data_IF_507273840768
#
_entry.id   IF_507273840768
#
_cell.length_a   1.000
_cell.length_b   1.000
_cell.length_c   1.000
_cell.angle_alpha   90.00
_cell.angle_beta   90.00
_cell.angle_gamma   90.00
#
_symmetry.space_group_name_H-M   'P 1'
#
loop_
_entity.id
_entity.type
_entity.pdbx_description
1 polymer ?
#
# COMPACT_ATOMS: atom_id res chain seq x y z
N UNK A 1 3.23 -11.62 -21.68
CA UNK A 1 3.95 -11.92 -21.22
C UNK A 1 3.66 -12.09 -19.40
N UNK A 2 3.37 -12.80 -18.56
CA UNK A 2 2.99 -13.18 -17.17
C UNK A 2 4.55 -12.77 -16.40
N UNK A 3 4.24 -12.26 -15.26
CA UNK A 3 5.42 -11.54 -14.63
C UNK A 3 5.19 -12.22 -13.20
N UNK A 4 6.04 -12.96 -12.99
CA UNK A 4 5.90 -13.12 -11.42
C UNK A 4 7.40 -12.91 -10.44
N UNK A 5 6.57 -11.87 -9.54
CA UNK A 5 7.82 -11.76 -8.77
C UNK A 5 8.10 -12.85 -7.52
N UNK A 6 9.36 -13.06 -7.65
CA UNK A 6 10.18 -13.74 -6.51
C UNK A 6 10.85 -13.37 -5.31
N UNK A 7 10.49 -13.82 -4.09
CA UNK A 7 10.92 -13.32 -2.80
C UNK A 7 10.83 -14.67 -1.68
N UNK A 8 12.36 -14.75 -1.22
CA UNK A 8 12.72 -15.15 0.04
C UNK A 8 11.52 -15.44 0.85
N UNK A 9 11.32 -16.60 2.16
CA UNK A 9 10.33 -17.28 2.75
C UNK A 9 10.94 -16.22 4.41
N UNK A 10 9.72 -16.16 5.11
CA UNK A 10 9.89 -16.12 6.56
C UNK A 10 8.65 -16.81 7.10
N UNK A 11 7.72 -17.64 7.52
CA UNK A 11 6.86 -18.41 8.27
C UNK A 11 6.03 -17.48 9.72
N UNK A 12 5.59 -16.75 9.17
CA UNK A 12 4.81 -15.99 10.66
C UNK A 12 3.32 -16.51 10.80
N UNK A 13 2.64 -17.72 10.85
CA UNK A 13 1.47 -17.95 11.27
C UNK A 13 1.03 -19.20 12.04
N UNK A 14 0.61 -19.07 13.20
CA UNK A 14 -0.81 -20.01 13.43
C UNK A 14 -1.76 -19.02 13.99
N UNK A 15 -2.97 -18.82 13.75
CA UNK A 15 -4.06 -18.39 14.89
C UNK A 15 -3.90 -17.53 15.67
N UNK A 16 -4.49 -16.02 15.19
CA UNK A 16 -4.64 -15.30 16.07
C UNK A 16 -3.20 -13.98 16.53
N UNK A 17 -2.17 -13.87 15.89
CA UNK A 17 -0.78 -13.47 16.01
C UNK A 17 -1.34 -12.06 14.81
N UNK A 18 -1.14 -10.73 15.60
CA UNK A 18 -0.52 -9.70 14.65
C UNK A 18 0.64 -10.12 13.81
N UNK A 19 1.23 -10.05 12.92
CA UNK A 19 2.40 -9.96 11.76
C UNK A 19 3.24 -8.48 11.77
N UNK A 20 4.04 -8.24 12.23
CA UNK A 20 4.77 -7.39 12.40
C UNK A 20 5.38 -6.53 11.04
N UNK A 21 4.28 -6.93 9.83
CA UNK A 21 5.52 -6.91 8.25
C UNK A 21 4.70 -5.33 7.44
N UNK A 22 3.78 -4.87 8.15
CA UNK A 22 3.21 -3.79 7.07
C UNK A 22 3.38 -2.67 7.10
N UNK A 23 5.07 -2.04 7.52
CA UNK A 23 5.14 -0.65 8.24
C UNK A 23 5.94 0.05 6.96
N UNK A 24 6.23 -0.28 6.01
CA UNK A 24 6.98 0.53 4.49
C UNK A 24 6.17 0.98 4.11
N UNK A 25 5.37 1.98 5.22
CA UNK A 25 4.47 3.31 4.31
C UNK A 25 4.96 4.61 4.13
N UNK A 26 5.24 4.70 2.90
CA UNK A 26 5.11 6.34 1.93
C UNK A 26 4.18 6.95 2.51
N UNK A 27 4.26 8.46 3.19
CA UNK A 27 3.22 9.03 3.13
C UNK A 27 3.93 10.86 2.78
N UNK A 28 2.65 11.26 1.90
CA UNK A 28 3.20 12.41 1.74
C UNK A 28 2.48 13.41 2.83
N UNK A 29 3.18 14.26 3.21
CA UNK A 29 2.98 15.19 4.54
C UNK A 29 1.94 16.60 4.25
N UNK A 30 1.23 16.92 4.41
CA UNK A 30 0.66 17.91 4.41
C UNK A 30 1.63 19.52 3.87
N UNK A 31 0.97 20.13 2.83
CA UNK A 31 1.78 20.87 1.80
C UNK A 31 2.37 22.20 2.98
N UNK A 32 4.03 22.40 3.48
CA UNK A 32 3.93 22.82 4.58
C UNK A 32 4.84 22.58 5.34
N UNK A 33 4.33 21.29 5.81
CA UNK A 33 5.31 20.08 6.80
C UNK A 33 6.37 20.03 6.21
N UNK A 34 7.62 20.01 6.97
CA UNK A 34 8.60 19.20 6.64
C UNK A 34 8.83 17.60 6.32
N UNK A 35 8.92 17.68 5.18
CA UNK A 35 9.55 16.18 4.80
C UNK A 35 10.69 15.33 5.47
N UNK A 36 10.23 15.12 6.68
CA UNK A 36 11.34 14.32 7.39
C UNK A 36 11.31 12.65 6.91
N UNK A 37 12.16 12.70 6.46
CA UNK A 37 12.50 10.63 5.74
C UNK A 37 13.44 10.24 6.76
N UNK A 38 12.02 9.62 7.16
CA UNK A 38 12.84 8.51 8.37
C UNK A 38 13.05 6.92 7.54
N UNK A 39 13.37 5.99 8.63
CA UNK A 39 13.51 4.80 8.70
C UNK A 39 12.94 3.83 8.07
N UNK A 40 12.92 2.50 7.36
CA UNK A 40 12.03 2.62 6.57
C UNK A 40 10.87 0.89 7.16
N UNK A 41 10.59 0.94 8.58
CA UNK A 41 9.79 0.61 9.00
C UNK A 41 9.36 1.27 10.41
N UNK A 42 8.53 2.54 10.62
CA UNK A 42 8.09 2.71 11.93
C UNK A 42 6.43 2.15 11.79
N UNK A 43 6.58 2.71 13.27
CA UNK A 43 5.21 2.20 13.95
C UNK A 43 4.21 3.81 13.49
N UNK A 44 3.07 3.11 12.68
CA UNK A 44 2.00 3.94 12.28
C UNK A 44 1.13 4.92 13.36
N UNK A 45 1.89 4.73 14.76
CA UNK A 45 0.94 5.72 15.58
C UNK A 45 2.37 6.80 15.62
N UNK A 46 3.29 5.83 16.61
CA UNK A 46 4.59 6.94 17.54
C UNK A 46 5.56 7.22 16.71
N UNK A 47 5.78 6.83 15.37
CA UNK A 47 6.66 6.78 14.71
C UNK A 47 8.20 6.19 15.10
N UNK A 48 8.09 5.17 15.85
CA UNK A 48 9.31 4.87 16.11
C UNK A 48 9.49 3.59 15.20
N UNK A 49 10.86 3.54 15.08
CA UNK A 49 11.09 2.30 13.98
C UNK A 49 11.31 1.33 14.26
N UNK A 50 10.89 0.31 14.04
CA UNK A 50 10.24 -1.08 14.28
C UNK A 50 11.44 -1.88 13.65
N UNK A 51 11.25 -3.44 14.37
CA UNK A 51 11.80 -4.53 13.79
C UNK A 51 11.21 -5.27 12.81
N UNK A 52 11.42 -6.30 12.11
CA UNK A 52 10.60 -6.79 11.31
C UNK A 52 9.39 -8.19 11.75
N UNK A 53 10.24 -8.35 12.97
CA UNK A 53 9.69 -9.28 13.47
C UNK A 53 9.03 -9.21 14.99
N UNK A 54 8.98 -7.76 15.67
CA UNK A 54 8.45 -7.16 17.00
C UNK A 54 6.95 -7.74 16.61
N UNK A 55 6.15 -8.15 17.81
CA UNK A 55 5.10 -8.47 17.82
C UNK A 55 4.45 -7.63 18.93
N UNK A 56 4.71 -6.31 18.84
CA UNK A 56 4.09 -4.81 18.94
C UNK A 56 5.20 -3.69 18.89
N UNK A 57 4.70 -2.66 19.05
CA UNK A 57 5.78 -1.78 18.93
C UNK A 57 6.45 -1.46 20.42
N UNK A 58 7.67 -1.52 20.33
CA UNK A 58 8.31 -1.73 21.48
C UNK A 58 8.01 -0.06 22.48
N UNK A 59 7.78 0.82 21.76
CA UNK A 59 7.74 2.06 22.85
C UNK A 59 6.07 2.25 22.72
N UNK A 60 4.93 2.19 22.03
CA UNK A 60 3.69 2.71 22.37
C UNK A 60 2.92 1.09 22.48
N UNK A 61 3.16 0.44 22.14
CA UNK A 61 2.72 -0.82 22.41
C UNK A 61 1.35 -1.62 21.56
N UNK A 62 1.47 -0.87 20.50
CA UNK A 62 0.27 -0.23 19.20
C UNK A 62 0.39 -2.03 18.97
N UNK A 63 -0.71 -3.01 18.37
CA UNK A 63 -0.85 -3.86 18.08
C UNK A 63 -2.09 -3.78 17.12
N UNK A 64 -2.09 -4.19 15.92
CA UNK A 64 -3.35 -4.79 15.05
C UNK A 64 -4.75 -4.12 15.96
N UNK A 65 -4.91 -5.28 16.73
CA UNK A 65 -5.83 -5.32 18.00
C UNK A 65 -6.50 -4.57 18.53
N UNK A 66 -5.61 -3.61 18.94
CA UNK A 66 -5.08 -2.23 19.72
C UNK A 66 -5.91 -1.15 18.45
N UNK A 67 -5.42 -1.32 17.24
CA UNK A 67 -5.64 -0.15 16.57
C UNK A 67 -6.97 -0.35 15.92
N UNK A 68 -7.81 -1.20 15.78
CA UNK A 68 -8.94 -1.65 15.79
C UNK A 68 -10.18 -1.60 16.15
N UNK A 69 -9.78 -1.70 17.38
CA UNK A 69 -10.13 -1.15 19.08
C UNK A 69 -10.15 0.50 19.05
N UNK A 70 -8.91 1.08 18.81
CA UNK A 70 -9.05 2.72 19.02
C UNK A 70 -9.75 3.59 17.62
N UNK A 71 -9.84 2.89 16.62
CA UNK A 71 -10.84 3.64 15.15
C UNK A 71 -11.80 2.55 14.86
N UNK A 72 -12.03 1.83 15.74
CA UNK A 72 -13.78 0.73 15.09
C UNK A 72 -13.77 0.31 14.14
N UNK A 73 -15.06 0.24 13.60
CA UNK A 73 -15.65 0.08 12.65
C UNK A 73 -15.15 0.40 11.12
N UNK A 74 -14.63 -0.52 9.90
CA UNK A 74 -13.90 0.32 9.05
C UNK A 74 -15.52 0.33 8.00
N UNK A 75 -14.77 1.76 7.58
CA UNK A 75 -15.81 2.17 6.55
C UNK A 75 -16.46 1.20 5.46
N UNK A 76 -16.79 1.27 5.19
CA UNK A 76 -17.59 0.56 3.70
C UNK A 76 -16.96 1.09 2.67
N UNK A 77 -16.06 0.27 1.98
CA UNK A 77 -15.22 0.52 0.60
C UNK A 77 -15.73 -0.15 -0.60
N UNK A 78 -15.86 0.25 -1.98
CA UNK A 78 -15.96 -0.35 -2.87
C UNK A 78 -14.66 -1.01 -3.41
N UNK A 79 -14.12 -2.07 -3.84
CA UNK A 79 -13.30 -3.13 -4.38
C UNK A 79 -12.87 -2.24 -5.55
N UNK A 80 -11.57 -2.25 -5.29
CA UNK A 80 -10.14 -1.60 -6.80
C UNK A 80 -10.58 -0.28 -6.42
N UNK A 81 -11.59 0.45 -6.61
CA UNK A 81 -11.84 2.07 -6.16
C UNK A 81 -12.63 2.52 -5.26
N UNK A 82 -12.39 2.93 -3.90
CA UNK A 82 -13.15 3.42 -2.99
C UNK A 82 -13.26 4.65 -2.90
N UNK A 83 -14.27 5.96 -3.52
CA UNK A 83 -14.38 7.49 -3.32
C UNK A 83 -15.72 7.89 -2.36
N UNK A 84 -14.96 7.87 -0.97
CA UNK A 84 -16.36 8.29 -0.35
C UNK A 84 -16.44 9.67 -0.18
N UNK A 85 -15.28 10.81 -0.83
CA UNK A 85 -15.33 11.99 -1.04
C UNK A 85 -16.25 12.47 -2.06
N UNK A 86 -16.33 11.85 -3.12
CA UNK A 86 -16.76 11.87 -4.79
C UNK A 86 -16.30 13.43 -4.92
N UNK A 87 -15.09 13.61 -4.66
CA UNK A 87 -14.21 14.16 -5.80
C UNK A 87 -13.61 13.98 -7.18
N UNK A 88 -13.94 12.38 -7.58
CA UNK A 88 -13.90 11.80 -8.43
C UNK A 88 -14.54 11.11 -9.25
N UNK A 89 -15.13 12.16 -10.66
CA UNK A 89 -16.08 11.54 -11.51
C UNK A 89 -16.30 10.03 -11.76
N UNK A 90 -17.51 9.81 -12.38
CA UNK A 90 -17.81 8.45 -12.24
C UNK A 90 -16.63 8.39 -13.88
N UNK A 91 -16.46 8.60 -14.56
CA UNK A 91 -15.71 8.72 -15.60
C UNK A 91 -13.97 8.59 -15.46
N UNK A 92 -13.78 9.24 -13.87
CA UNK A 92 -12.40 9.44 -13.16
C UNK A 92 -12.58 7.75 -12.84
N UNK A 93 -13.54 7.07 -12.17
CA UNK A 93 -13.23 5.88 -11.46
C UNK A 93 -13.65 4.91 -12.24
N UNK A 94 -14.15 4.81 -13.73
CA UNK A 94 -13.90 4.02 -14.61
C UNK A 94 -12.56 3.94 -15.41
N UNK A 95 -12.18 5.03 -15.70
CA UNK A 95 -10.24 5.21 -16.31
C UNK A 95 -9.40 4.74 -15.10
N UNK A 96 -9.52 4.38 -13.70
CA UNK A 96 -9.27 4.50 -13.13
C UNK A 96 -9.12 2.57 -12.74
N UNK A 97 -9.95 2.16 -12.30
CA UNK A 97 -10.57 0.81 -12.91
C UNK A 97 -9.58 0.13 -13.79
N UNK A 98 -10.72 0.22 -14.99
CA UNK A 98 -9.49 0.30 -16.29
C UNK A 98 -7.90 0.05 -15.93
N UNK A 99 -7.16 1.18 -16.39
CA UNK A 99 -5.55 1.30 -15.54
C UNK A 99 -5.38 0.37 -14.86
N UNK A 100 -5.93 -0.04 -13.25
CA UNK A 100 -5.66 -1.23 -12.92
C UNK A 100 -6.08 -2.43 -13.45
N UNK A 101 -6.94 -2.46 -14.17
CA UNK A 101 -7.39 -3.72 -14.40
C UNK A 101 -5.97 -4.19 -15.81
N UNK A 102 -5.25 -3.43 -16.45
CA UNK A 102 -4.27 -3.78 -17.61
C UNK A 102 -2.91 -3.53 -16.70
N UNK A 103 -2.95 -2.95 -15.37
CA UNK A 103 -1.72 -3.35 -14.68
C UNK A 103 -2.34 -4.84 -14.00
N UNK A 104 -2.70 -5.09 -13.49
CA UNK A 104 -3.12 -6.51 -13.02
C UNK A 104 -3.37 -7.53 -14.19
N UNK A 105 -3.42 -7.24 -15.39
CA UNK A 105 -3.44 -8.26 -16.19
C UNK A 105 -1.96 -8.65 -16.89
N UNK A 106 -0.75 -7.32 -16.34
CA UNK A 106 0.54 -7.47 -16.61
C UNK A 106 1.08 -8.18 -15.62
N UNK A 107 0.30 -7.98 -14.06
CA UNK A 107 1.61 -8.88 -12.89
C UNK A 107 -0.34 -9.22 -12.31
N UNK A 108 -0.60 -10.28 -12.50
CA UNK A 108 -1.88 -10.97 -11.34
C UNK A 108 -1.69 -11.43 -10.58
N UNK A 109 -0.64 -11.22 -9.98
CA UNK A 109 -0.41 -11.55 -8.25
C UNK A 109 -0.74 -10.22 -7.45
N UNK A 110 -0.87 -8.82 -8.35
CA UNK A 110 -1.37 -7.64 -7.96
C UNK A 110 -2.53 -7.70 -8.02
N UNK A 111 -2.66 -6.81 -6.22
CA UNK A 111 -4.31 -6.44 -5.54
C UNK A 111 -3.98 -5.00 -5.49
N UNK A 112 -4.19 -3.77 -6.62
CA UNK A 112 -4.53 -2.64 -6.66
C UNK A 112 -6.00 -2.44 -5.59
N UNK A 113 -5.43 -1.35 -4.51
CA UNK A 113 -6.57 -1.12 -4.02
C UNK A 113 -6.83 0.62 -3.88
N UNK A 114 -7.14 1.93 -4.67
CA UNK A 114 -7.70 3.13 -4.41
C UNK A 114 -8.56 3.61 -3.62
N UNK A 115 -8.28 3.88 -2.09
CA UNK A 115 -8.64 4.83 -1.20
C UNK A 115 -8.86 6.18 -1.37
N UNK A 116 -10.07 6.94 -1.57
CA UNK A 116 -10.66 8.42 -1.24
C UNK A 116 -11.56 8.46 0.54
N UNK A 117 -11.02 9.14 1.26
CA UNK A 117 -11.68 9.48 2.59
C UNK A 117 -11.30 9.80 3.16
N UNK A 118 -12.24 10.70 3.82
CA UNK A 118 -11.90 11.68 5.05
C UNK A 118 -11.84 11.18 6.31
N UNK A 119 -10.39 11.30 6.79
CA UNK A 119 -9.83 10.57 7.95
C UNK A 119 -10.71 11.67 9.61
N UNK A 120 -10.69 10.92 10.24
CA UNK A 120 -10.88 11.81 11.51
C UNK A 120 -9.44 12.08 12.57
N UNK A 121 -9.46 13.28 12.35
CA UNK A 121 -8.24 14.16 12.81
C UNK A 121 -7.51 13.80 13.93
N UNK A 122 -8.15 13.01 14.84
CA UNK A 122 -7.57 12.96 16.58
C UNK A 122 -6.47 11.71 16.58
N UNK A 123 -6.20 11.10 15.50
CA UNK A 123 -4.94 10.09 15.39
C UNK A 123 -4.09 10.22 13.64
N UNK A 124 -3.35 9.89 13.85
CA UNK A 124 -2.42 9.80 12.94
C UNK A 124 -2.76 9.47 11.67
N UNK A 125 -2.54 9.89 10.15
CA UNK A 125 -3.55 9.90 8.78
C UNK A 125 -2.26 8.07 8.86
N UNK A 126 -1.12 7.71 9.03
CA UNK A 126 -0.52 6.47 9.03
C UNK A 126 -1.52 5.74 9.76
N UNK A 127 -1.73 5.49 10.88
CA UNK A 127 -2.51 4.60 11.78
C UNK A 127 -3.79 4.50 11.17
N UNK A 128 -4.49 5.41 10.24
CA UNK A 128 -5.91 5.04 9.52
C UNK A 128 -5.70 3.93 8.16
N UNK A 129 -4.45 4.42 7.56
CA UNK A 129 -4.13 3.40 6.34
C UNK A 129 -3.38 2.55 6.74
N UNK A 130 -2.82 2.29 7.72
CA UNK A 130 -2.29 0.87 8.44
C UNK A 130 -3.49 -0.41 8.47
N UNK A 131 -4.75 0.53 9.64
CA UNK A 131 -5.82 0.09 9.79
C UNK A 131 -6.82 -0.11 8.40
N UNK A 132 -6.77 0.77 7.40
CA UNK A 132 -7.77 0.35 6.23
C UNK A 132 -6.92 -0.74 5.41
N UNK A 133 -5.68 -1.28 5.30
CA UNK A 133 -4.86 -1.96 4.38
C UNK A 133 -4.97 -3.36 5.64
N UNK A 134 -5.10 -3.48 6.69
CA UNK A 134 -5.25 -4.74 7.28
C UNK A 134 -6.47 -5.50 7.74
N UNK A 135 -7.29 -4.36 7.75
CA UNK A 135 -8.85 -4.91 7.81
C UNK A 135 -9.42 -4.99 7.09
N UNK A 136 -9.01 -4.12 6.13
CA UNK A 136 -9.92 -3.89 4.55
C UNK A 136 -9.78 -5.35 3.75
N UNK A 137 -8.85 -6.50 3.88
CA UNK A 137 -8.36 -7.84 3.56
C UNK A 137 -8.78 -7.44 1.45
N UNK A 138 -8.34 -6.45 1.28
CA UNK A 138 -8.31 -6.61 -0.15
C UNK A 138 -7.82 -7.64 -0.93
N UNK A 139 -6.72 -8.15 -0.74
CA UNK A 139 -6.15 -9.11 -1.27
C UNK A 139 -6.97 -10.65 -0.73
N UNK A 140 -7.74 -10.85 -0.23
CA UNK A 140 -8.74 -11.85 0.65
C UNK A 140 -8.03 -12.78 1.18
N UNK A 141 -8.34 -13.41 1.74
CA UNK A 141 -7.70 -14.68 3.31
C UNK A 141 -6.60 -15.38 2.78
N UNK A 142 -6.57 -15.58 1.75
CA UNK A 142 -5.74 -16.77 1.24
C UNK A 142 -3.96 -16.04 0.54
N UNK A 143 -4.31 -14.79 0.88
CA UNK A 143 -3.04 -13.68 0.14
C UNK A 143 -2.53 -12.79 1.32
N UNK A 144 -2.26 -13.65 2.30
CA UNK A 144 -1.26 -13.07 3.55
C UNK A 144 0.06 -13.21 3.65
N UNK A 145 0.38 -12.37 4.02
CA UNK A 145 2.23 -12.38 4.74
C UNK A 145 3.23 -12.25 2.85
N UNK A 146 3.96 -13.07 3.39
CA UNK A 146 4.65 -12.99 1.78
C UNK A 146 3.66 -13.53 0.46
N UNK A 147 2.85 -13.67 0.34
CA UNK A 147 1.50 -13.98 -0.46
C UNK A 147 1.06 -12.78 -0.47
N UNK A 148 0.55 -11.60 0.12
CA UNK A 148 0.11 -10.50 0.45
C UNK A 148 1.07 -9.37 -1.07
N UNK A 149 0.49 -9.94 -1.70
CA UNK A 149 1.14 -8.68 -2.82
C UNK A 149 -0.11 -7.44 -3.58
N UNK A 150 -1.05 -7.15 -1.97
CA UNK A 150 -1.67 -6.17 -2.30
C UNK A 150 -1.04 -4.38 -2.22
N UNK A 151 -1.47 -3.75 -2.72
CA UNK A 151 -1.25 -2.56 -2.87
C UNK A 151 -2.27 -1.31 -2.56
N UNK A 152 -1.84 -0.53 -1.51
CA UNK A 152 -2.99 0.57 -1.28
C UNK A 152 -2.56 2.04 -1.24
N UNK A 153 -3.35 2.81 -2.35
CA UNK A 153 -2.96 4.00 -2.53
C UNK A 153 -4.24 5.30 -1.53
N UNK A 154 -3.75 5.51 -0.72
CA UNK A 154 -4.69 5.90 0.24
C UNK A 154 -4.34 7.84 0.53
N UNK A 155 -6.13 8.31 0.00
CA UNK A 155 -5.85 9.87 0.28
C UNK A 155 -6.47 10.05 0.82
N UNK A 156 -6.57 11.05 1.54
CA UNK A 156 -7.28 12.15 2.32
C UNK A 156 -7.27 13.58 1.98
N UNK A 157 -8.14 13.95 0.86
CA UNK A 157 -8.02 15.37 0.62
C UNK A 157 -8.35 16.49 1.25
N UNK A 158 -8.82 16.29 2.62
CA UNK A 158 -9.15 17.36 3.43
C UNK A 158 -7.89 17.47 4.63
N UNK A 159 -7.25 16.45 4.72
CA UNK A 159 -5.57 16.73 5.38
C UNK A 159 -4.94 17.49 4.22
N UNK A 160 -4.92 16.41 2.79
CA UNK A 160 -3.83 17.40 2.03
C UNK A 160 -2.98 15.90 2.21
N UNK A 161 -3.35 14.91 2.90
CA UNK A 161 -2.31 13.95 3.00
C UNK A 161 -2.36 12.60 1.91
N UNK A 162 -1.49 12.04 1.71
CA UNK A 162 -1.30 10.22 0.48
C UNK A 162 -0.31 9.85 1.50
N UNK A 163 -0.79 8.32 1.10
CA UNK A 163 0.06 7.45 1.12
C UNK A 163 0.19 6.09 0.12
N UNK A 164 0.87 5.13 0.35
CA UNK A 164 1.09 3.98 -0.41
C UNK A 164 1.64 3.29 0.15
N UNK A 165 0.75 1.96 0.82
CA UNK A 165 1.46 0.81 1.74
C UNK A 165 1.15 -0.46 0.89
N UNK A 166 2.18 -0.77 0.91
CA UNK A 166 2.59 -2.18 -0.03
C UNK A 166 2.38 -3.51 0.80
N UNK A 167 2.01 -4.54 0.54
CA UNK A 167 2.07 -5.67 1.48
C UNK A 167 3.24 -6.41 1.20
N UNK A 168 3.61 -7.10 2.15
CA UNK A 168 5.07 -7.79 2.66
C UNK A 168 5.11 -8.26 1.33
N UNK A 169 4.81 -9.15 0.29
CA UNK A 169 5.15 -9.75 -1.05
C UNK A 169 5.93 -8.77 -1.70
N UNK A 170 5.46 -7.58 -1.40
CA UNK A 170 5.83 -6.23 -2.35
C UNK A 170 7.47 -5.29 -1.84
N UNK A 171 7.53 -5.69 -0.34
CA UNK A 171 8.91 -4.72 0.47
C UNK A 171 9.91 -4.63 -0.30
N UNK A 172 10.18 -5.74 -0.64
CA UNK A 172 11.09 -6.40 -1.23
C UNK A 172 12.14 -5.59 -2.80
N UNK A 173 10.68 -5.22 -3.46
CA UNK A 173 10.89 -4.77 -4.60
C UNK A 173 10.50 -3.17 -4.58
N UNK A 174 9.51 -3.00 -4.29
CA UNK A 174 9.12 -1.51 -3.37
C UNK A 174 10.02 -0.89 -2.22
N UNK A 175 11.40 -0.41 -2.37
CA UNK A 175 11.16 0.50 -1.41
C UNK A 175 11.34 2.15 -1.11
N UNK A 176 10.89 2.04 0.06
CA UNK A 176 10.08 3.64 0.56
C UNK A 176 10.72 4.52 -0.35
N UNK A 177 12.17 4.81 -0.78
CA UNK A 177 12.43 6.11 -1.08
C UNK A 177 11.64 5.85 -2.44
N UNK A 178 11.67 4.52 -3.18
CA UNK A 178 10.77 4.78 -4.60
C UNK A 178 9.39 5.33 -4.32
N UNK A 179 8.90 4.82 -3.14
CA UNK A 179 7.45 4.83 -3.02
C UNK A 179 7.37 6.49 -2.65
N UNK A 180 7.54 6.98 -1.50
CA UNK A 180 7.92 8.66 -1.82
C UNK A 180 8.62 9.41 -2.62
N UNK A 181 9.09 8.64 -3.26
CA UNK A 181 9.00 9.88 -5.11
C UNK A 181 7.93 9.72 -5.89
N UNK A 182 6.93 8.36 -6.05
CA UNK A 182 5.71 8.23 -6.85
C UNK A 182 4.94 9.42 -5.85
N UNK A 183 4.72 9.52 -4.70
CA UNK A 183 4.03 10.55 -3.97
C UNK A 183 4.18 11.98 -4.40
N UNK A 184 5.81 12.17 -4.43
CA UNK A 184 6.19 13.58 -4.60
C UNK A 184 5.85 13.76 -6.09
N UNK A 185 5.78 13.06 -7.39
CA UNK A 185 5.74 13.41 -9.07
C UNK A 185 4.00 13.75 -8.71
N UNK A 186 3.14 12.94 -7.69
CA UNK A 186 1.63 13.26 -7.97
C UNK A 186 1.17 14.61 -6.95
N UNK A 187 2.15 15.08 -5.99
CA UNK A 187 1.54 16.25 -5.18
C UNK A 187 1.26 17.02 -5.89
N UNK A 188 2.01 17.71 -7.05
CA UNK A 188 1.26 18.70 -7.73
C UNK A 188 0.16 18.86 -8.68
N UNK A 189 -0.44 17.37 -8.53
CA UNK A 189 -1.80 17.04 -9.39
C UNK A 189 -2.76 17.31 -8.28
N UNK A 190 -2.35 16.66 -6.95
CA UNK A 190 -3.05 16.95 -5.61
C UNK A 190 -3.13 17.91 -5.44
N UNK A 191 -2.38 19.00 -4.96
CA UNK A 191 -2.80 20.33 -4.64
C UNK A 191 -3.59 21.25 -5.79
N UNK A 192 -3.34 20.85 -6.72
CA UNK A 192 -4.76 21.62 -7.65
C UNK A 192 -5.74 20.74 -8.11
N UNK A 193 -5.95 20.11 -6.87
CA UNK A 193 -7.47 19.54 -7.05
C UNK A 193 -7.49 18.69 -8.31
N UNK A 194 -6.46 18.26 -9.14
CA UNK A 194 -6.51 17.02 -9.86
C UNK A 194 -6.16 15.63 -9.37
N UNK A 195 -7.22 15.08 -8.41
CA UNK A 195 -6.86 13.82 -8.08
C UNK A 195 -6.99 12.18 -8.02
N UNK A 196 -7.85 12.39 -9.59
CA UNK A 196 -7.52 11.30 -10.60
C UNK A 196 -6.11 11.96 -11.45
N UNK A 197 -5.23 12.55 -11.67
CA UNK A 197 -4.39 12.71 -12.36
C UNK A 197 -3.46 12.19 -11.48
N UNK A 198 -3.06 12.95 -10.44
CA UNK A 198 -2.32 12.56 -9.23
C UNK A 198 -2.10 10.76 -8.87
N UNK A 199 -3.34 9.67 -8.91
CA UNK A 199 -3.54 8.87 -8.86
C UNK A 199 -2.87 8.28 -10.04
N UNK A 200 -2.91 8.76 -11.35
CA UNK A 200 -2.57 8.06 -12.50
C UNK A 200 -1.15 7.98 -12.70
N UNK A 201 -0.57 9.13 -12.12
CA UNK A 201 0.90 9.56 -11.97
C UNK A 201 1.62 8.08 -11.26
N UNK A 202 0.77 8.22 -9.71
CA UNK A 202 1.53 6.93 -9.13
C UNK A 202 1.48 5.82 -10.14
N UNK A 203 0.29 5.19 -11.06
CA UNK A 203 0.13 3.84 -11.71
C UNK A 203 1.65 4.18 -12.60
N UNK A 204 1.44 5.08 -13.34
CA UNK A 204 2.63 4.77 -14.18
C UNK A 204 3.65 4.61 -13.63
N UNK A 205 4.37 5.41 -12.31
CA UNK A 205 5.74 4.93 -12.01
C UNK A 205 5.73 3.55 -11.37
N UNK A 206 4.37 3.08 -11.07
CA UNK A 206 3.82 1.87 -10.29
C UNK A 206 4.44 0.94 -11.34
N UNK A 207 4.25 1.08 -12.41
CA UNK A 207 3.41 0.18 -13.87
C UNK A 207 5.49 0.10 -13.85
N UNK A 208 6.07 1.41 -14.35
CA UNK A 208 7.68 1.26 -14.78
C UNK A 208 8.60 0.41 -13.66
N UNK A 209 8.22 0.65 -12.50
CA UNK A 209 9.03 0.11 -11.06
C UNK A 209 8.69 -1.70 -11.57
N UNK A 210 7.51 -2.04 -11.51
CA UNK A 210 7.25 -3.54 -11.44
C UNK A 210 8.17 -3.87 -12.70
N UNK A 211 8.04 -3.46 -13.79
CA UNK A 211 8.51 -3.86 -15.01
C UNK A 211 9.93 -3.76 -14.91
N UNK A 212 10.76 -2.80 -14.07
CA UNK A 212 11.87 -3.21 -13.76
C UNK A 212 12.17 -4.49 -13.29
N UNK A 213 11.45 -4.56 -12.43
CA UNK A 213 11.81 -6.02 -11.44
C UNK A 213 11.15 -7.14 -11.43
N UNK A 214 10.42 -7.46 -12.91
CA UNK A 214 9.73 -8.25 -12.97
C UNK A 214 10.81 -9.42 -14.01
N UNK A 215 10.63 -10.87 -13.70
CA UNK A 215 11.59 -11.62 -14.69
C UNK A 215 10.40 -12.34 -15.10
N UNK A 216 10.79 -12.66 -16.73
CA UNK A 216 9.75 -13.25 -17.48
C UNK A 216 9.05 -14.82 -17.31
N UNK A 217 7.56 -15.01 -17.23
CA UNK A 217 7.52 -16.36 -16.60
C UNK A 217 8.23 -17.93 -17.33
N UNK A 218 9.29 -17.54 -18.37
CA UNK A 218 9.64 -18.16 -19.27
C UNK A 218 11.22 -19.17 -18.35
N UNK A 219 11.18 -18.11 -17.77
CA UNK A 219 12.56 -18.86 -16.71
C UNK A 219 12.81 -20.01 -15.94
N UNK A 220 11.19 -20.20 -15.61
CA UNK A 220 11.40 -21.24 -14.70
C UNK A 220 11.00 -22.78 -15.11
N UNK A 221 11.19 -23.20 -16.66
CA UNK A 221 11.18 -24.49 -17.20
C UNK A 221 12.33 -25.47 -17.72
N UNK A 222 13.41 -24.01 -17.59
CA UNK A 222 14.55 -24.53 -18.09
C UNK A 222 15.84 -25.35 -17.27
N UNK A 223 15.23 -25.34 -15.78
CA UNK A 223 16.13 -26.16 -15.30
C UNK A 223 15.58 -27.70 -14.69
N UNK A 224 14.78 -28.69 -15.12
CA UNK A 224 14.71 -30.06 -15.29
C UNK A 224 15.43 -30.41 -16.60
N UNK A 225 16.67 -31.05 -16.40
CA UNK A 225 17.54 -31.77 -17.67
C UNK A 225 19.02 -31.60 -17.93
N UNK A 226 19.90 -32.14 -16.75
CA UNK A 226 21.01 -32.49 -17.06
C UNK A 226 21.97 -33.15 -15.81
N UNK A 227 22.60 -34.46 -15.97
CA UNK A 227 23.47 -34.80 -15.17
C UNK A 227 21.88 -35.68 -13.86
#
# INVERSE_FOLDING_TARGET
MLWKLAGPFSPCWPRGGWCPGANSMAVLPRPGANATYHSPMQCPFCQTPLKADAAECAACRLTFPRTSALLGALPRLSPVVADTTRLLTAADQTKLKKRIAEIQRRFPQLVLQVVMHTFPEEHPFSLHVFWVFNGGNFAGDSQRGKDNHALLIALDPSRGEAAIMPGYGLETFLKRETLDHLLELAGPAWEAGRWADGIFRVFDGLDQLLESVAIPDDAAGARKGEF
#
